data_IF_257911425976
#
_entry.id   IF_257911425976
#
_cell.length_a   1.000
_cell.length_b   1.000
_cell.length_c   1.000
_cell.angle_alpha   90.00
_cell.angle_beta   90.00
_cell.angle_gamma   90.00
#
_symmetry.space_group_name_H-M   'P 1'
#
loop_
_entity.id
_entity.type
_entity.pdbx_description
1 polymer ?
#
# COMPACT_ATOMS: atom_id res chain seq x y z
N UNK A 1 -25.32 13.12 -18.19
CA UNK A 1 -25.12 12.62 -16.96
C UNK A 1 -24.41 13.22 -16.13
N UNK A 2 -24.45 13.14 -14.68
CA UNK A 2 -23.99 13.57 -14.00
C UNK A 2 -22.74 13.06 -13.25
N UNK A 3 -21.38 13.20 -12.92
CA UNK A 3 -20.32 12.52 -12.44
C UNK A 3 -20.67 11.36 -11.66
N UNK A 4 -21.47 11.40 -10.42
CA UNK A 4 -22.34 11.34 -9.62
C UNK A 4 -22.43 10.03 -9.91
N UNK A 5 -23.72 10.15 -11.08
CA UNK A 5 -24.52 9.10 -11.54
C UNK A 5 -23.74 8.06 -12.32
N UNK A 6 -22.53 8.86 -12.82
CA UNK A 6 -21.85 7.77 -13.53
C UNK A 6 -21.08 6.76 -12.76
N UNK A 7 -20.71 7.28 -11.60
CA UNK A 7 -19.82 6.98 -10.12
C UNK A 7 -20.67 6.05 -9.29
N UNK A 8 -22.18 5.91 -9.87
CA UNK A 8 -23.00 5.20 -9.22
C UNK A 8 -22.97 4.22 -9.89
N UNK A 9 -23.08 3.91 -11.24
CA UNK A 9 -23.16 2.67 -12.56
C UNK A 9 -21.67 1.96 -12.15
N UNK A 10 -20.83 2.81 -12.26
CA UNK A 10 -19.52 2.48 -12.27
C UNK A 10 -19.29 1.81 -10.96
N UNK A 11 -20.00 1.74 -10.00
CA UNK A 11 -19.63 1.18 -8.93
C UNK A 11 -20.68 -0.29 -9.10
N UNK A 12 -21.64 0.17 -9.55
CA UNK A 12 -22.54 -1.18 -9.85
C UNK A 12 -21.78 -2.17 -10.34
N UNK A 13 -21.65 -1.64 -11.56
CA UNK A 13 -20.62 -2.46 -12.46
C UNK A 13 -19.64 -3.11 -12.04
N UNK A 14 -18.69 -2.85 -11.28
CA UNK A 14 -17.38 -2.84 -10.25
C UNK A 14 -17.67 -3.94 -9.27
N UNK A 15 -18.96 -3.66 -8.59
CA UNK A 15 -19.59 -5.12 -7.96
C UNK A 15 -19.90 -6.33 -8.43
N UNK A 16 -20.54 -6.18 -10.01
CA UNK A 16 -21.07 -7.08 -10.43
C UNK A 16 -19.70 -7.81 -11.46
N UNK A 17 -18.58 -7.63 -11.17
CA UNK A 17 -16.91 -7.97 -11.47
C UNK A 17 -17.22 -7.58 -12.87
N UNK A 18 -17.74 -6.71 -13.53
CA UNK A 18 -18.15 -6.09 -15.00
C UNK A 18 -16.99 -4.80 -15.06
N UNK A 19 -15.64 -5.35 -14.85
CA UNK A 19 -14.61 -3.92 -14.82
C UNK A 19 -14.49 -3.17 -15.65
N UNK A 20 -14.60 -3.80 -17.10
CA UNK A 20 -14.63 -3.21 -18.28
C UNK A 20 -15.36 -2.10 -18.20
N UNK A 21 -16.84 -2.51 -17.81
CA UNK A 21 -17.70 -1.72 -17.58
C UNK A 21 -17.73 -0.59 -16.96
N UNK A 22 -17.07 -0.97 -15.92
CA UNK A 22 -16.81 0.03 -14.43
C UNK A 22 -15.78 0.85 -14.66
N UNK A 23 -14.51 0.73 -15.18
CA UNK A 23 -13.71 1.54 -15.97
C UNK A 23 -14.07 2.26 -17.00
N UNK A 24 -15.09 2.07 -18.06
CA UNK A 24 -15.78 3.19 -19.25
C UNK A 24 -16.68 4.25 -17.80
N UNK A 25 -17.16 3.67 -17.14
CA UNK A 25 -18.17 4.64 -16.26
C UNK A 25 -17.14 5.43 -15.30
N UNK A 26 -16.26 4.74 -14.72
CA UNK A 26 -15.48 5.87 -14.43
C UNK A 26 -14.68 6.89 -14.96
N UNK A 27 -14.50 6.87 -16.59
CA UNK A 27 -13.58 7.41 -17.45
C UNK A 27 -14.39 8.61 -17.50
N UNK A 28 -16.02 8.24 -17.94
CA UNK A 28 -17.19 8.99 -18.40
C UNK A 28 -16.84 10.31 -17.46
N UNK A 29 -17.12 9.50 -16.16
CA UNK A 29 -17.30 10.58 -14.60
C UNK A 29 -16.22 11.09 -14.69
N UNK A 30 -14.95 11.33 -15.06
CA UNK A 30 -13.92 12.11 -14.82
C UNK A 30 -13.69 12.81 -15.91
N UNK A 31 -14.34 12.47 -17.09
CA UNK A 31 -14.70 13.86 -18.14
C UNK A 31 -16.19 14.58 -18.09
N UNK A 32 -16.69 14.26 -17.42
CA UNK A 32 -17.63 15.15 -16.54
C UNK A 32 -17.41 16.34 -16.40
N UNK A 33 -17.94 17.47 -16.73
CA UNK A 33 -18.11 18.76 -16.14
C UNK A 33 -17.52 19.13 -14.59
N UNK A 34 -18.73 17.96 -13.98
CA UNK A 34 -18.70 18.35 -11.99
C UNK A 34 -18.24 17.56 -11.78
N UNK A 35 -17.08 16.57 -12.19
CA UNK A 35 -16.40 15.53 -12.07
C UNK A 35 -15.46 16.05 -10.62
N UNK A 36 -14.28 17.43 -10.20
CA UNK A 36 -14.35 17.57 -9.15
C UNK A 36 -15.39 17.66 -7.91
N UNK A 37 -16.71 18.17 -8.17
CA UNK A 37 -17.42 17.74 -7.22
C UNK A 37 -18.04 16.56 -6.85
N UNK A 38 -18.18 15.25 -7.85
CA UNK A 38 -18.40 14.62 -7.10
C UNK A 38 -16.85 13.59 -6.62
N UNK A 39 -16.07 13.77 -6.51
CA UNK A 39 -14.90 13.71 -5.58
C UNK A 39 -14.16 13.36 -6.80
N UNK A 40 -13.11 14.11 -7.66
CA UNK A 40 -12.19 13.23 -8.43
C UNK A 40 -10.88 12.57 -8.25
N UNK A 41 -10.55 12.13 -6.78
CA UNK A 41 -9.94 11.39 -6.30
C UNK A 41 -10.42 10.23 -5.60
N UNK A 42 -11.63 10.02 -5.53
CA UNK A 42 -12.23 8.93 -5.54
C UNK A 42 -13.11 8.52 -6.84
N UNK A 43 -12.61 8.70 -7.94
CA UNK A 43 -13.26 8.39 -9.37
C UNK A 43 -11.86 7.61 -9.54
N UNK A 44 -10.58 8.75 -9.79
CA UNK A 44 -8.74 7.93 -9.61
C UNK A 44 -9.12 6.80 -8.78
N UNK A 45 -9.72 6.67 -8.15
CA UNK A 45 -9.14 5.77 -6.93
C UNK A 45 -10.05 4.06 -7.33
N UNK A 46 -11.35 4.84 -7.54
CA UNK A 46 -11.91 3.72 -8.29
C UNK A 46 -12.02 2.89 -9.66
N UNK A 47 -11.57 4.07 -10.04
CA UNK A 47 -10.78 3.44 -11.90
C UNK A 47 -9.24 2.64 -11.60
N UNK A 48 -8.55 3.15 -10.67
CA UNK A 48 -7.29 2.16 -10.18
C UNK A 48 -7.43 0.91 -9.76
N UNK A 49 -9.12 0.74 -9.40
CA UNK A 49 -9.12 -0.99 -8.51
C UNK A 49 -9.76 -1.64 -10.05
N UNK A 50 -10.55 -0.97 -11.04
CA UNK A 50 -10.64 -1.46 -12.43
C UNK A 50 -9.62 -2.08 -12.80
N UNK A 51 -8.80 -1.40 -12.97
CA UNK A 51 -7.29 -1.54 -14.07
C UNK A 51 -6.81 -2.55 -13.33
N UNK A 52 -6.63 -2.46 -11.57
CA UNK A 52 -6.33 -3.55 -11.21
C UNK A 52 -6.50 -5.11 -11.29
N UNK A 53 -7.91 -4.77 -11.24
CA UNK A 53 -8.87 -6.27 -11.67
C UNK A 53 -8.86 -6.59 -12.94
N UNK A 54 -8.56 -5.75 -13.81
CA UNK A 54 -8.37 -6.41 -15.41
C UNK A 54 -6.87 -6.56 -15.19
N UNK A 55 -6.12 -6.71 -14.48
CA UNK A 55 -4.60 -6.79 -14.46
C UNK A 55 -3.71 -6.09 -15.51
N UNK A 56 -4.08 -4.64 -15.51
CA UNK A 56 -3.84 -3.15 -15.84
C UNK A 56 -2.80 -2.76 -14.90
N UNK A 57 -1.58 -3.11 -14.11
CA UNK A 57 -1.36 -2.88 -12.95
C UNK A 57 -0.81 -0.97 -13.54
N UNK A 58 0.06 -0.69 -14.65
CA UNK A 58 0.26 0.60 -14.96
C UNK A 58 -0.70 1.37 -14.69
N UNK A 59 -1.24 1.32 -15.54
CA UNK A 59 -2.55 2.36 -15.35
C UNK A 59 -3.37 2.49 -14.37
N UNK A 60 -3.65 1.45 -13.28
CA UNK A 60 -3.80 1.36 -12.05
C UNK A 60 -2.82 2.42 -11.08
N UNK A 61 -1.74 2.13 -11.32
CA UNK A 61 -0.60 3.08 -10.85
C UNK A 61 -0.51 5.02 -11.34
N UNK A 62 -0.91 4.77 -12.46
CA UNK A 62 -1.31 6.47 -12.71
C UNK A 62 -2.67 6.88 -12.31
N UNK A 63 -3.43 6.13 -11.74
CA UNK A 63 -4.60 6.30 -11.51
C UNK A 63 -4.59 6.73 -9.75
N UNK A 64 -3.68 5.91 -9.27
CA UNK A 64 -3.62 5.93 -8.01
C UNK A 64 -2.57 7.25 -7.24
N UNK A 65 -1.68 7.61 -8.40
CA UNK A 65 -0.98 8.93 -7.99
C UNK A 65 -1.95 9.76 -8.13
N UNK A 66 -2.77 9.72 -9.32
CA UNK A 66 -3.76 10.99 -9.38
C UNK A 66 -4.68 11.20 -8.32
N UNK A 67 -4.73 9.99 -7.38
CA UNK A 67 -5.82 10.10 -6.85
C UNK A 67 -5.10 10.86 -5.26
N UNK A 68 -3.71 10.22 -4.79
CA UNK A 68 -3.17 10.69 -4.21
C UNK A 68 -3.07 12.21 -4.59
N UNK A 69 -2.29 12.80 -5.37
CA UNK A 69 -2.50 14.11 -5.48
C UNK A 69 -3.35 15.09 -5.48
N UNK A 70 -4.80 14.24 -6.05
CA UNK A 70 -5.77 15.39 -5.61
C UNK A 70 -6.71 15.22 -3.84
N UNK A 71 -6.11 14.46 -3.14
CA UNK A 71 -6.11 14.19 -2.16
C UNK A 71 -5.05 13.54 -1.14
N UNK A 72 -4.03 14.27 -0.67
CA UNK A 72 -2.96 14.00 0.18
C UNK A 72 -3.40 13.86 1.18
N UNK A 73 -2.54 12.65 2.11
CA UNK A 73 -3.25 12.11 3.35
C UNK A 73 -4.73 11.02 3.39
N UNK A 74 -5.20 10.82 1.75
CA UNK A 74 -6.04 9.59 2.05
C UNK A 74 -5.55 8.50 1.75
N UNK A 75 -6.17 7.71 2.88
CA UNK A 75 -5.17 6.24 3.48
C UNK A 75 -5.31 5.30 2.09
N UNK A 76 -6.83 5.00 1.74
CA UNK A 76 -7.25 4.59 0.32
C UNK A 76 -6.41 5.02 -0.88
N UNK A 77 -6.19 6.08 -1.13
CA UNK A 77 -5.43 6.51 -2.48
C UNK A 77 -4.18 5.66 -2.49
N UNK A 78 -3.29 5.74 -1.25
CA UNK A 78 -1.81 4.98 -1.26
C UNK A 78 -2.44 3.77 -0.93
N UNK A 79 -3.20 3.17 -0.46
CA UNK A 79 -3.47 1.42 -0.31
C UNK A 79 -3.61 0.95 -1.70
N UNK A 80 -4.01 2.00 -3.05
CA UNK A 80 -3.95 1.63 -4.42
C UNK A 80 -3.16 1.77 -4.85
N UNK A 81 -2.33 2.50 -4.80
CA UNK A 81 -0.94 2.88 -4.95
C UNK A 81 -0.06 1.66 -4.67
N UNK A 82 -0.06 1.45 -3.26
CA UNK A 82 1.12 0.42 -3.38
C UNK A 82 0.36 -1.39 -3.92
N UNK A 83 -1.17 -1.20 -4.06
CA UNK A 83 -1.15 -2.67 -4.69
C UNK A 83 -1.01 -2.53 -6.35
N UNK A 84 -0.93 -1.47 -7.17
CA UNK A 84 -0.51 -1.50 -7.88
C UNK A 84 1.07 -1.84 -8.04
N UNK A 85 1.51 -1.11 -6.99
CA UNK A 85 3.57 -0.86 -7.72
C UNK A 85 3.63 -2.77 -6.75
N UNK A 86 2.99 -3.27 -5.96
CA UNK A 86 3.10 -4.46 -5.87
C UNK A 86 3.04 -5.49 -7.32
N UNK A 87 1.61 -5.52 -7.81
CA UNK A 87 1.56 -6.12 -9.34
C UNK A 87 2.55 -5.61 -10.10
N UNK A 88 3.40 -4.35 -10.09
CA UNK A 88 4.79 -4.15 -10.62
C UNK A 88 6.14 -4.58 -10.59
N UNK A 89 6.11 -5.46 -9.50
CA UNK A 89 7.29 -5.91 -8.31
C UNK A 89 7.54 -4.60 -7.96
N UNK A 90 7.36 -3.24 -8.21
CA UNK A 90 7.99 -2.21 -7.25
C UNK A 90 7.98 -2.28 -5.83
N UNK A 91 8.28 -3.32 -5.08
CA UNK A 91 7.96 -3.26 -3.64
C UNK A 91 8.68 -2.16 -2.85
N UNK A 92 9.74 -2.17 -3.33
CA UNK A 92 10.14 -0.57 -2.07
C UNK A 92 9.11 0.38 -2.32
N UNK A 93 8.96 1.03 -3.87
CA UNK A 93 7.48 1.62 -3.37
C UNK A 93 6.46 1.42 -2.90
N UNK A 94 5.97 -0.25 -2.88
CA UNK A 94 4.52 -0.31 -2.31
C UNK A 94 4.96 -0.39 -0.65
N UNK A 95 6.02 -0.60 -0.28
CA UNK A 95 6.21 -0.57 1.07
C UNK A 95 5.94 0.61 1.97
N UNK A 96 6.22 1.38 1.13
CA UNK A 96 6.09 3.34 1.35
C UNK A 96 5.23 3.87 1.16
N UNK A 97 4.48 3.05 0.00
CA UNK A 97 2.92 3.71 -0.01
C UNK A 97 1.97 3.10 0.68
N UNK A 98 1.71 2.12 1.48
CA UNK A 98 1.28 1.31 2.18
C UNK A 98 1.83 1.86 3.30
N UNK A 99 2.86 2.22 3.87
CA UNK A 99 3.54 2.89 5.23
C UNK A 99 2.27 4.11 5.28
N UNK A 100 2.39 4.98 3.98
CA UNK A 100 1.86 6.21 4.19
C UNK A 100 0.19 5.94 4.04
N UNK A 101 -0.26 4.95 3.84
CA UNK A 101 -1.79 4.76 4.06
C UNK A 101 -1.80 4.06 5.40
N UNK A 102 -0.72 3.73 6.35
CA UNK A 102 -0.96 3.43 7.93
C UNK A 102 -1.33 4.67 8.72
N UNK A 103 0.11 5.39 7.98
CA UNK A 103 0.07 6.92 8.76
C UNK A 103 -1.11 7.97 9.22
N UNK A 104 -1.67 7.30 7.74
CA UNK A 104 -3.19 8.55 7.69
C UNK A 104 -4.07 7.68 8.30
N UNK A 105 -4.81 6.78 8.43
CA UNK A 105 -6.29 6.31 9.01
C UNK A 105 -5.58 5.60 10.18
N UNK A 106 -4.92 5.13 10.56
CA UNK A 106 -4.00 4.73 12.20
C UNK A 106 -4.83 3.28 12.56
N UNK A 107 -5.37 2.47 11.02
CA UNK A 107 -6.11 1.25 11.38
C UNK A 107 -4.85 0.54 11.19
N UNK A 108 -4.33 -0.16 12.38
CA UNK A 108 -3.25 -0.91 12.28
C UNK A 108 -2.83 -2.28 11.30
N UNK A 109 -3.55 -2.93 11.30
CA UNK A 109 -3.90 -4.39 10.41
C UNK A 109 -3.97 -4.51 9.64
N UNK A 110 -4.66 -3.60 9.23
CA UNK A 110 -4.79 -3.92 7.07
C UNK A 110 -3.72 -3.52 6.40
N UNK A 111 -3.05 -2.41 7.13
CA UNK A 111 -1.79 -1.45 6.36
C UNK A 111 -0.69 -2.31 6.78
N UNK A 112 -0.60 -2.72 8.07
CA UNK A 112 0.84 -3.39 8.52
C UNK A 112 1.48 -5.01 7.59
N UNK A 113 -0.36 -5.42 7.14
CA UNK A 113 -0.20 -6.82 6.60
C UNK A 113 0.58 -6.31 5.25
N UNK A 114 0.26 -5.78 4.55
CA UNK A 114 0.24 -5.02 2.87
C UNK A 114 2.15 -4.35 3.25
N UNK A 115 2.10 -3.60 4.08
CA UNK A 115 3.38 -3.08 4.20
C UNK A 115 4.50 -4.27 4.76
N UNK A 116 4.05 -5.65 5.49
CA UNK A 116 5.10 -6.65 5.65
C UNK A 116 5.31 -7.53 4.96
N UNK A 117 4.44 -7.88 4.09
CA UNK A 117 4.15 -8.70 2.70
C UNK A 117 4.67 -7.82 1.39
N UNK A 118 4.94 -6.37 1.49
CA UNK A 118 5.60 -5.73 0.27
C UNK A 118 7.03 -5.75 0.38
N UNK A 119 7.80 -5.30 2.06
CA UNK A 119 8.80 -5.31 2.25
C UNK A 119 9.75 -6.85 2.47
N UNK A 120 8.61 -7.86 2.47
CA UNK A 120 9.22 -9.42 2.90
C UNK A 120 9.41 -9.68 1.25
N UNK A 121 8.86 -9.20 -0.12
CA UNK A 121 8.99 -9.20 -1.27
C UNK A 121 10.12 -8.75 -1.94
N UNK A 122 10.39 -7.87 -1.69
CA UNK A 122 11.26 -6.79 -1.81
C UNK A 122 12.89 -7.70 -1.32
N UNK A 123 13.15 -8.07 0.22
CA UNK A 123 14.25 -8.43 0.73
C UNK A 123 14.48 -10.16 -0.01
N UNK A 124 13.08 -10.94 -0.08
CA UNK A 124 13.58 -11.99 -0.33
C UNK A 124 13.89 -12.44 -2.05
N UNK A 125 13.06 -11.61 -2.86
CA UNK A 125 12.90 -11.67 -4.31
C UNK A 125 11.89 -12.70 -4.64
N UNK A 126 11.58 -13.39 -3.62
CA UNK A 126 10.35 -15.24 -3.56
C UNK A 126 9.28 -14.51 -3.41
N UNK A 127 8.44 -15.59 -4.48
CA UNK A 127 7.04 -15.25 -3.97
C UNK A 127 6.69 -16.83 -3.33
N UNK A 128 6.08 -16.93 -1.98
CA UNK A 128 5.29 -17.89 -1.04
C UNK A 128 4.75 -18.89 -2.10
N UNK A 129 4.67 -20.17 -2.22
CA UNK A 129 3.93 -20.81 -2.60
C UNK A 129 2.62 -20.54 -1.72
N UNK A 130 1.31 -20.48 -1.98
CA UNK A 130 -0.19 -20.77 -1.28
C UNK A 130 0.33 -22.02 -0.48
N UNK A 131 0.20 -21.17 0.96
CA UNK A 131 0.18 -22.57 2.31
C UNK A 131 1.49 -22.82 3.20
N UNK A 132 2.54 -22.25 2.20
CA UNK A 132 3.66 -21.92 3.34
C UNK A 132 3.36 -20.64 4.24
N UNK A 133 3.72 -20.81 5.45
CA UNK A 133 4.30 -19.63 6.79
C UNK A 133 5.71 -20.15 6.75
N UNK A 134 6.49 -18.73 6.96
CA UNK A 134 7.36 -18.58 7.68
C UNK A 134 7.46 -18.58 8.85
N UNK A 135 8.44 -19.72 9.75
CA UNK A 135 8.74 -19.60 11.40
C UNK A 135 9.21 -18.50 11.68
N UNK A 136 9.35 -18.36 13.25
CA UNK A 136 10.24 -16.92 13.72
C UNK A 136 11.75 -16.86 13.27
N UNK A 137 12.19 -18.23 13.22
CA UNK A 137 13.93 -18.89 12.73
C UNK A 137 14.12 -18.39 11.25
N UNK A 138 13.38 -17.74 10.20
CA UNK A 138 13.76 -17.44 9.01
C UNK A 138 13.64 -16.13 8.75
N UNK A 139 13.49 -15.51 10.32
CA UNK A 139 13.68 -13.87 10.36
C UNK A 139 14.91 -13.51 10.57
N UNK A 140 15.33 -14.57 11.54
CA UNK A 140 16.59 -14.32 12.42
C UNK A 140 18.27 -14.54 11.76
N UNK A 141 17.83 -15.73 10.23
CA UNK A 141 19.07 -16.04 9.52
C UNK A 141 19.54 -14.74 8.28
N UNK A 142 18.49 -13.80 8.37
CA UNK A 142 19.14 -12.79 7.09
C UNK A 142 19.24 -11.32 7.93
N UNK A 143 19.41 -11.40 9.32
CA UNK A 143 19.32 -10.23 10.24
C UNK A 143 21.27 -10.68 10.76
N UNK A 144 22.06 -10.43 9.90
CA UNK A 144 23.24 -11.22 10.82
C UNK A 144 24.02 -9.83 11.72
N UNK A 145 23.91 -10.57 12.91
CA UNK A 145 25.00 -10.72 13.88
C UNK A 145 25.49 -9.31 14.27
N UNK A 146 25.30 -8.77 15.48
CA UNK A 146 25.86 -8.27 16.48
C UNK A 146 25.44 -7.18 17.47
N UNK A 147 23.91 -6.38 16.45
CA UNK A 147 23.47 -6.04 17.45
C UNK A 147 22.09 -6.63 18.06
N UNK A 148 21.77 -7.51 17.68
CA UNK A 148 20.37 -8.70 18.27
C UNK A 148 20.60 -9.38 19.63
N UNK A 149 22.30 -9.33 19.35
CA UNK A 149 22.17 -10.31 20.53
C UNK A 149 22.38 -9.30 22.27
N UNK A 150 22.93 -7.66 21.32
CA UNK A 150 23.05 -7.06 22.80
C UNK A 150 21.80 -6.58 23.61
N UNK A 151 20.82 -6.51 22.21
CA UNK A 151 19.23 -6.04 22.84
C UNK A 151 18.77 -6.99 23.60
N UNK A 152 18.91 -8.62 23.22
CA UNK A 152 18.56 -10.31 24.78
C UNK A 152 19.02 -9.57 25.68
N UNK A 153 20.58 -9.48 25.48
CA UNK A 153 21.17 -9.86 26.70
C UNK A 153 20.51 -8.81 28.22
N UNK A 154 19.67 -7.56 27.61
CA UNK A 154 19.19 -6.75 28.67
C UNK A 154 18.10 -7.03 29.27
N UNK A 155 17.11 -8.14 28.89
CA UNK A 155 15.82 -8.99 29.50
C UNK A 155 14.91 -8.42 29.98
N UNK A 156 14.62 -7.32 28.52
CA UNK A 156 13.34 -6.17 29.09
C UNK A 156 12.40 -5.79 28.84
N UNK A 157 11.88 -7.02 27.53
CA UNK A 157 10.81 -6.65 27.06
C UNK A 157 9.58 -8.40 26.58
N UNK A 158 8.56 -8.43 27.23
CA UNK A 158 7.04 -8.53 27.57
C UNK A 158 5.97 -7.63 26.64
N UNK A 159 5.37 -8.42 25.44
CA UNK A 159 3.84 -7.77 25.39
C UNK A 159 3.89 -7.19 23.66
N UNK A 160 2.43 -6.46 23.43
CA UNK A 160 2.49 -7.01 22.36
C UNK A 160 3.51 -5.90 21.35
N UNK A 161 4.01 -4.91 21.91
CA UNK A 161 5.28 -4.40 21.47
C UNK A 161 6.17 -4.57 20.19
N UNK A 162 6.53 -5.76 19.88
CA UNK A 162 7.07 -6.32 19.15
C UNK A 162 6.63 -5.93 17.60
N UNK A 163 6.21 -5.44 17.14
CA UNK A 163 5.03 -5.07 15.99
C UNK A 163 5.65 -3.63 15.58
N UNK A 164 5.68 -3.01 16.79
CA UNK A 164 6.29 -1.64 16.70
C UNK A 164 7.99 -1.69 16.27
N UNK A 165 8.54 -2.68 16.68
CA UNK A 165 9.89 -2.69 16.51
C UNK A 165 10.10 -2.76 14.95
N UNK A 166 8.94 -4.03 14.65
CA UNK A 166 9.36 -4.38 13.04
C UNK A 166 8.68 -2.99 12.30
N UNK A 167 8.19 -2.22 12.64
CA UNK A 167 7.85 -1.03 11.75
C UNK A 167 9.46 0.12 12.02
N UNK A 168 9.88 0.08 12.83
CA UNK A 168 10.94 1.04 13.20
C UNK A 168 12.10 0.32 12.29
N UNK A 169 12.55 -0.96 12.36
CA UNK A 169 13.68 -1.77 11.44
C UNK A 169 12.91 -1.10 10.00
N UNK A 170 11.55 -0.96 9.75
CA UNK A 170 11.48 -0.78 8.05
C UNK A 170 11.91 0.52 7.77
N UNK A 171 11.41 1.73 8.53
CA UNK A 171 11.74 3.02 8.72
C UNK A 171 13.00 3.39 8.52
N UNK A 172 14.05 2.45 9.16
CA UNK A 172 15.37 2.95 9.35
C UNK A 172 16.18 2.63 8.34
N UNK A 173 16.04 1.61 7.21
CA UNK A 173 16.00 1.31 6.02
C UNK A 173 15.92 2.25 5.19
N UNK A 174 15.02 3.14 4.61
CA UNK A 174 14.46 3.82 3.98
C UNK A 174 15.69 5.21 3.87
N UNK A 175 16.51 5.15 4.39
CA UNK A 175 17.52 6.69 4.67
C UNK A 175 17.33 7.66 5.23
N UNK A 176 16.13 8.48 5.46
CA UNK A 176 15.57 9.59 6.34
C UNK A 176 16.51 9.76 7.16
N UNK A 177 16.95 9.75 8.11
CA UNK A 177 17.66 10.09 8.92
C UNK A 177 19.14 10.42 9.22
N UNK A 178 19.70 11.72 8.34
CA UNK A 178 21.15 12.39 9.19
C UNK A 178 20.94 12.55 9.90
N UNK A 179 21.92 11.51 10.66
CA UNK A 179 22.08 11.33 11.97
C UNK A 179 23.15 13.24 12.56
N UNK A 180 22.33 13.81 13.27
CA UNK A 180 22.75 15.14 14.12
C UNK A 180 24.34 14.45 14.79
N UNK A 181 24.92 14.61 14.61
CA UNK A 181 26.43 14.79 15.41
C UNK A 181 26.79 15.19 16.19
N UNK A 182 27.02 14.63 17.36
CA UNK A 182 27.62 15.37 18.60
C UNK A 182 26.77 15.50 20.10
N UNK A 183 27.24 15.03 21.11
CA UNK A 183 28.90 14.69 21.73
C UNK A 183 28.21 14.22 23.19
#
# INVERSE_FOLDING_TARGET
MSAKDLKISGNKAFESQRYEEAKHFYTLALEAPDATEAGIHVLYSSRSAAHLALKQPSAALTDATAAVQNKPGWPKAFSRRGAAQMKLKDYAGAAESFRRAYEAEGTEEYCLNLVTESYRYYVTGRELQPGQSWGPGDWAANIDKGGYQQLLLCGKLKGPKWELVRLAAVLQLAGLAKCPSHK
#
